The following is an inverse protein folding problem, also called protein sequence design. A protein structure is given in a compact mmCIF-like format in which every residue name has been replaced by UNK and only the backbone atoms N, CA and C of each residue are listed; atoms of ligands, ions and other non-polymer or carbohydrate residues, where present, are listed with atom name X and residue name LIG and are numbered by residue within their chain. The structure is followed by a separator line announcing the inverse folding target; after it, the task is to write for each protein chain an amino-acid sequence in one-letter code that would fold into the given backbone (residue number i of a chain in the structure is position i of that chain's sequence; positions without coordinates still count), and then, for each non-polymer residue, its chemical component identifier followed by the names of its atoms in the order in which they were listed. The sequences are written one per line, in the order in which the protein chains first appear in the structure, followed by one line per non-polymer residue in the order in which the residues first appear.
data_IF_243830212207
#
_entry.id   IF_243830212207
#
_cell.length_a   1.000
_cell.length_b   1.000
_cell.length_c   1.000
_cell.angle_alpha   90.00
_cell.angle_beta   90.00
_cell.angle_gamma   90.00
#
_symmetry.space_group_name_H-M   'P 1'
#
loop_
_entity.id
_entity.type
_entity.pdbx_description
1 polymer ?
#
# COMPACT_ATOMS: atom_id res chain seq x y z
N UNK A 1 20.34 5.63 -36.38
CA UNK A 1 18.96 6.03 -36.76
C UNK A 1 17.83 5.14 -35.65
N UNK A 2 17.34 6.14 -34.70
CA UNK A 2 16.33 5.91 -33.68
C UNK A 2 15.23 5.23 -34.37
N UNK A 3 14.94 4.63 -33.53
CA UNK A 3 13.97 3.56 -33.75
C UNK A 3 13.03 4.10 -32.51
N UNK A 4 11.94 4.47 -33.22
CA UNK A 4 10.67 5.48 -32.54
C UNK A 4 10.76 4.65 -31.64
N UNK A 5 10.60 5.70 -30.66
CA UNK A 5 9.83 5.91 -29.37
C UNK A 5 7.74 6.71 -29.74
N UNK A 6 7.10 5.44 -29.41
CA UNK A 6 6.21 5.28 -29.90
C UNK A 6 5.33 4.27 -28.83
N UNK A 7 5.65 4.15 -28.08
CA UNK A 7 4.57 3.45 -27.26
C UNK A 7 4.19 4.63 -26.28
N UNK A 8 2.82 5.15 -27.08
CA UNK A 8 1.85 6.44 -26.28
C UNK A 8 2.29 7.15 -25.28
N UNK A 9 2.33 8.42 -26.19
CA UNK A 9 2.19 9.91 -25.41
C UNK A 9 0.57 10.00 -24.52
N UNK A 10 -0.41 9.45 -25.20
CA UNK A 10 -1.83 9.11 -24.65
C UNK A 10 -2.18 8.53 -23.60
N UNK A 11 -1.22 7.86 -23.10
CA UNK A 11 -0.97 6.94 -21.86
C UNK A 11 -0.74 7.23 -20.67
N UNK A 12 0.26 8.98 -20.80
CA UNK A 12 0.83 9.52 -19.99
C UNK A 12 -0.43 10.47 -19.12
N UNK A 13 -1.81 10.40 -20.01
CA UNK A 13 -2.64 11.58 -19.23
C UNK A 13 -3.68 11.08 -18.67
N UNK A 14 -4.03 9.61 -18.83
CA UNK A 14 -5.10 8.75 -18.66
C UNK A 14 -5.22 8.99 -17.06
N UNK A 15 -6.44 9.25 -16.36
CA UNK A 15 -6.77 9.37 -14.84
C UNK A 15 -6.74 8.06 -15.08
N UNK A 16 -6.19 7.17 -13.51
CA UNK A 16 -6.22 6.60 -12.79
C UNK A 16 -7.20 5.90 -11.62
N UNK A 17 -8.41 5.38 -12.02
CA UNK A 17 -9.84 5.44 -11.24
C UNK A 17 -9.91 4.19 -10.38
N UNK A 18 -10.28 3.49 -9.12
CA UNK A 18 -9.99 2.89 -8.44
C UNK A 18 -10.60 1.49 -8.90
N UNK A 19 -11.51 1.11 -9.51
CA UNK A 19 -12.01 0.07 -9.87
C UNK A 19 -11.12 -0.89 -11.03
N UNK A 20 -9.73 0.07 -11.83
CA UNK A 20 -9.04 -0.04 -12.30
C UNK A 20 -8.06 -1.30 -11.59
N UNK A 21 -8.26 -1.20 -10.56
CA UNK A 21 -6.93 -1.89 -9.70
C UNK A 21 -7.43 -2.86 -8.60
N UNK A 22 -8.69 -2.40 -8.24
CA UNK A 22 -9.21 -3.06 -6.80
C UNK A 22 -9.19 -4.32 -6.78
N UNK A 23 -8.82 -5.14 -5.68
CA UNK A 23 -8.91 -6.48 -5.72
C UNK A 23 -10.67 -6.99 -5.32
N UNK A 24 -10.67 -7.94 -6.61
CA UNK A 24 -12.26 -8.49 -5.77
C UNK A 24 -12.72 -8.68 -5.10
N UNK A 25 -11.89 -9.23 -3.65
CA UNK A 25 -12.47 -10.01 -2.71
C UNK A 25 -12.24 -8.77 -1.46
N UNK A 26 -11.94 -7.46 -2.12
CA UNK A 26 -11.88 -6.03 -1.00
C UNK A 26 -13.07 -5.95 -0.26
N UNK A 27 -14.28 -5.27 -1.53
CA UNK A 27 -15.88 -4.91 -0.64
C UNK A 27 -16.45 -6.50 0.17
N UNK A 28 -16.33 -7.73 -0.52
CA UNK A 28 -16.59 -8.77 0.50
C UNK A 28 -15.87 -8.73 1.76
N UNK A 29 -13.98 -8.59 1.92
CA UNK A 29 -13.68 -8.45 3.51
C UNK A 29 -13.86 -7.51 3.95
N UNK A 30 -14.36 -6.27 3.34
CA UNK A 30 -14.55 -5.14 4.27
C UNK A 30 -16.26 -5.00 4.99
N UNK A 31 -16.96 -5.81 4.46
CA UNK A 31 -18.31 -6.36 4.87
C UNK A 31 -18.31 -7.34 6.15
N UNK A 32 -17.60 -8.34 5.73
CA UNK A 32 -16.94 -8.81 6.87
C UNK A 32 -16.69 -8.28 8.25
N UNK A 33 -15.81 -7.28 7.55
CA UNK A 33 -15.09 -6.51 9.10
C UNK A 33 -15.88 -6.07 9.41
N UNK A 34 -17.00 -5.30 8.80
CA UNK A 34 -17.92 -4.49 9.44
C UNK A 34 -19.13 -5.24 10.37
N UNK A 35 -19.50 -6.05 9.94
CA UNK A 35 -20.68 -7.13 10.63
C UNK A 35 -19.76 -7.72 11.61
N UNK A 36 -18.32 -8.27 11.67
CA UNK A 36 -18.03 -8.92 12.89
C UNK A 36 -17.42 -7.30 14.11
N UNK A 37 -17.43 -6.04 13.47
CA UNK A 37 -17.68 -5.04 14.43
C UNK A 37 -18.93 -4.51 15.16
N UNK A 38 -19.74 -4.88 14.32
CA UNK A 38 -21.43 -4.96 15.00
C UNK A 38 -21.85 -6.21 15.94
N UNK A 39 -21.31 -7.02 15.79
CA UNK A 39 -21.35 -8.13 16.41
C UNK A 39 -20.49 -7.68 17.76
N UNK A 40 -19.45 -7.45 17.82
CA UNK A 40 -18.34 -7.05 19.05
C UNK A 40 -19.08 -6.10 19.36
N UNK A 41 -19.59 -5.11 19.00
CA UNK A 41 -20.65 -4.21 19.68
C UNK A 41 -21.25 -4.32 20.24
N UNK A 42 -22.76 -5.09 19.82
CA UNK A 42 -23.53 -5.54 19.95
C UNK A 42 -23.15 -6.14 21.88
N UNK A 43 -22.03 -7.06 21.70
CA UNK A 43 -21.65 -7.95 22.96
C UNK A 43 -21.13 -6.80 23.88
N UNK A 44 -20.77 -5.56 23.17
CA UNK A 44 -20.06 -4.49 24.15
C UNK A 44 -21.09 -3.58 24.72
N UNK A 45 -22.20 -3.33 24.12
CA UNK A 45 -23.19 -2.66 23.99
C UNK A 45 -24.07 -2.97 25.51
N UNK A 46 -23.59 -3.85 26.09
CA UNK A 46 -23.85 -4.06 27.51
C UNK A 46 -22.97 -3.24 28.66
N UNK A 47 -21.77 -2.91 28.13
CA UNK A 47 -21.17 -1.74 28.75
C UNK A 47 -21.96 -0.16 28.97
N UNK A 48 -21.63 0.35 29.42
CA UNK A 48 -22.42 1.86 29.69
C UNK A 48 -22.24 2.41 28.18
N UNK A 49 -22.52 3.20 27.87
CA UNK A 49 -22.77 3.86 26.55
C UNK A 49 -21.75 4.98 26.99
N UNK A 50 -21.19 5.85 27.41
CA UNK A 50 -20.41 6.89 28.31
C UNK A 50 -19.22 6.42 28.13
N UNK A 51 -18.60 4.83 28.60
CA UNK A 51 -17.76 4.95 28.93
C UNK A 51 -16.75 4.46 27.40
N UNK A 52 -17.78 3.81 26.53
CA UNK A 52 -17.94 3.53 24.61
C UNK A 52 -17.45 4.75 24.19
N UNK A 53 -18.32 6.27 24.70
CA UNK A 53 -17.86 7.24 23.85
C UNK A 53 -16.85 7.92 24.46
N UNK A 54 -16.50 7.96 25.59
CA UNK A 54 -15.27 8.48 25.86
C UNK A 54 -14.09 7.66 25.56
N UNK A 55 -14.25 6.44 25.73
CA UNK A 55 -12.81 5.29 24.56
C UNK A 55 -12.83 6.18 23.12
N UNK A 56 -13.83 6.11 22.56
CA UNK A 56 -14.03 6.80 21.21
C UNK A 56 -13.50 7.87 21.11
N UNK A 57 -13.84 9.08 21.89
CA UNK A 57 -13.44 10.65 21.61
C UNK A 57 -12.18 10.22 21.83
N UNK A 58 -11.54 9.42 23.01
CA UNK A 58 -9.85 10.09 23.27
C UNK A 58 -8.88 9.17 22.30
N UNK A 59 -9.58 8.24 21.43
CA UNK A 59 -8.93 7.88 20.68
C UNK A 59 -8.76 8.78 19.36
N UNK A 60 -9.46 9.02 19.23
CA UNK A 60 -9.63 10.32 18.11
C UNK A 60 -8.95 11.32 18.36
N UNK A 61 -8.36 11.94 19.37
CA UNK A 61 -7.52 13.33 19.98
C UNK A 61 -6.29 12.61 20.07
N UNK A 62 -6.19 10.82 20.35
CA UNK A 62 -4.58 10.51 19.71
C UNK A 62 -3.92 10.71 18.72
N UNK A 63 -4.92 9.94 17.54
CA UNK A 63 -4.82 10.21 16.50
C UNK A 63 -4.50 11.62 15.93
N UNK A 64 -4.78 12.50 16.25
CA UNK A 64 -4.48 14.12 15.76
C UNK A 64 -3.13 14.23 16.56
N UNK A 65 -2.79 14.32 17.86
CA UNK A 65 -1.53 14.29 18.43
C UNK A 65 -0.36 13.96 17.84
N UNK A 66 -0.64 12.43 17.56
CA UNK A 66 0.31 11.59 16.91
C UNK A 66 0.08 12.44 15.06
N UNK A 67 -0.47 12.38 14.43
CA UNK A 67 -0.68 13.12 13.19
C UNK A 67 0.42 14.73 13.77
N UNK A 68 0.23 15.60 14.51
CA UNK A 68 1.19 16.35 14.66
C UNK A 68 2.39 16.04 15.03
N UNK A 69 2.75 15.07 15.90
CA UNK A 69 3.84 14.76 16.11
C UNK A 69 4.08 14.55 15.10
N UNK A 70 3.88 13.44 13.82
CA UNK A 70 4.72 12.97 12.92
C UNK A 70 5.11 14.28 11.99
N UNK A 71 3.79 15.26 12.28
CA UNK A 71 4.15 16.48 11.14
C UNK A 71 5.16 16.93 11.85
N UNK A 72 5.60 17.06 12.35
CA UNK A 72 6.48 18.38 13.57
C UNK A 72 8.03 17.70 13.23
N UNK A 73 7.84 16.00 13.66
CA UNK A 73 9.26 15.47 12.97
C UNK A 73 9.54 14.91 11.99
N UNK A 74 8.90 15.03 10.94
CA UNK A 74 9.49 15.16 9.69
C UNK A 74 9.97 15.99 8.96
N UNK A 75 10.85 15.54 7.86
CA UNK A 75 10.73 16.85 7.00
C UNK A 75 10.07 16.70 5.66
N UNK A 76 9.54 17.57 5.48
CA UNK A 76 8.53 17.71 4.16
C UNK A 76 9.15 17.78 2.90
N UNK A 77 8.84 16.53 2.32
CA UNK A 77 9.19 16.88 0.81
C UNK A 77 8.94 17.76 -0.26
N UNK A 78 10.06 18.57 -1.04
CA UNK A 78 9.44 19.81 -1.97
C UNK A 78 10.37 19.76 -2.64
N UNK A 79 10.05 20.89 -4.23
CA UNK A 79 10.92 20.98 -5.14
C UNK A 79 12.40 21.23 -4.94
N UNK A 80 12.63 22.34 -3.78
CA UNK A 80 13.63 22.82 -3.42
C UNK A 80 14.40 21.75 -1.81
N UNK A 81 13.88 20.58 -1.93
CA UNK A 81 14.83 19.80 -0.87
C UNK A 81 14.98 18.49 -1.02
N UNK A 82 14.03 17.89 -1.88
CA UNK A 82 13.65 16.42 -2.83
C UNK A 82 13.30 16.12 -3.87
N UNK A 83 13.86 16.86 -5.27
CA UNK A 83 12.75 17.25 -6.51
C UNK A 83 12.60 16.04 -7.04
N UNK A 84 13.47 15.13 -7.30
CA UNK A 84 12.91 13.74 -7.69
C UNK A 84 12.15 12.93 -7.30
N UNK A 85 11.84 12.66 -6.00
CA UNK A 85 10.42 12.29 -4.89
C UNK A 85 9.62 13.55 -5.54
N UNK A 86 9.03 14.40 -5.02
CA UNK A 86 8.38 15.51 -5.52
C UNK A 86 8.00 15.39 -6.59
N UNK A 87 8.71 15.53 -8.12
CA UNK A 87 8.26 15.54 -9.38
C UNK A 87 7.19 14.23 -9.00
N UNK A 88 7.88 13.09 -8.79
CA UNK A 88 7.20 11.54 -8.50
C UNK A 88 5.68 11.57 -8.22
N UNK A 89 5.82 12.23 -6.72
CA UNK A 89 4.50 12.00 -6.24
C UNK A 89 3.72 13.39 -6.55
N UNK A 90 4.14 13.85 -7.01
CA UNK A 90 2.93 15.02 -7.72
C UNK A 90 1.89 14.67 -9.06
N UNK A 91 3.54 13.95 -9.75
CA UNK A 91 2.37 13.07 -11.51
C UNK A 91 1.52 12.50 -10.78
N UNK A 92 1.77 11.05 -9.90
CA UNK A 92 1.02 10.00 -9.18
C UNK A 92 0.37 10.55 -8.81
N UNK A 93 -0.28 11.87 -8.06
CA UNK A 93 -1.15 12.31 -7.27
C UNK A 93 -2.28 12.83 -8.54
N UNK A 94 -1.36 13.44 -9.15
CA UNK A 94 -2.08 14.46 -10.52
C UNK A 94 -3.07 13.09 -11.26
N UNK A 95 -2.41 11.86 -11.61
CA UNK A 95 -2.89 10.63 -12.28
C UNK A 95 -3.91 10.24 -11.24
N UNK A 96 -3.83 10.73 -10.16
CA UNK A 96 -4.96 9.27 -9.44
C UNK A 96 -6.34 10.44 -8.88
N UNK A 97 -6.25 11.91 -9.24
CA UNK A 97 -6.77 13.28 -9.40
C UNK A 97 -6.74 13.08 -7.33
N UNK A 98 -5.75 13.10 -6.83
CA UNK A 98 -5.64 13.40 -5.29
C UNK A 98 -5.08 14.95 -5.41
N UNK A 99 -6.18 15.78 -5.08
CA UNK A 99 -6.47 17.29 -5.07
C UNK A 99 -5.50 17.58 -3.84
N UNK A 100 -5.40 17.38 -2.33
CA UNK A 100 -4.27 17.53 -1.47
C UNK A 100 -3.89 16.38 -1.11
N UNK A 101 -2.16 16.52 -1.56
CA UNK A 101 -1.29 15.43 -0.90
C UNK A 101 -0.14 15.81 -0.87
N UNK A 102 0.79 15.51 0.35
CA UNK A 102 1.62 15.89 1.19
C UNK A 102 2.39 14.38 1.22
N UNK A 103 3.99 15.04 0.87
CA UNK A 103 4.89 13.56 1.41
C UNK A 103 6.09 14.21 2.25
N UNK A 104 6.55 13.21 3.10
CA UNK A 104 7.59 13.85 3.91
C UNK A 104 8.37 12.44 4.29
N UNK A 105 9.47 12.88 4.81
CA UNK A 105 10.64 11.60 5.54
C UNK A 105 10.91 12.03 6.73
N UNK A 106 10.50 10.64 7.32
CA UNK A 106 11.06 10.38 9.12
C UNK A 106 11.83 9.77 8.93
N UNK A 107 13.01 10.33 10.12
CA UNK A 107 14.59 9.19 10.35
C UNK A 107 13.52 8.45 11.19
N UNK A 108 14.14 6.68 11.00
CA UNK A 108 13.52 5.79 11.09
C UNK A 108 14.78 4.79 10.35
N UNK A 109 15.54 3.66 11.51
CA UNK A 109 16.25 2.73 11.06
C UNK A 109 15.39 1.53 9.67
N UNK A 110 14.01 1.53 9.98
CA UNK A 110 13.55 0.08 9.12
C UNK A 110 12.91 0.85 8.15
N UNK A 111 12.99 0.01 7.14
CA UNK A 111 12.48 0.39 5.46
C UNK A 111 10.94 0.35 5.95
N UNK A 112 9.98 1.64 5.46
CA UNK A 112 8.39 1.34 5.99
C UNK A 112 8.57 2.94 4.78
N UNK A 113 7.42 2.57 4.61
CA UNK A 113 6.64 3.78 4.31
C UNK A 113 4.52 3.80 4.62
N UNK A 114 4.36 4.88 4.87
CA UNK A 114 2.61 4.60 5.16
C UNK A 114 2.09 5.51 5.19
N UNK A 115 0.56 5.76 4.94
CA UNK A 115 -0.06 6.78 4.32
C UNK A 115 -1.25 7.14 5.01
N UNK A 116 -1.16 8.42 5.71
CA UNK A 116 -2.65 9.28 6.70
C UNK A 116 -3.74 10.11 5.79
N UNK A 117 -4.78 9.96 6.07
CA UNK A 117 -5.37 10.81 5.70
C UNK A 117 -6.76 10.23 5.70
N UNK A 118 -7.64 11.57 5.77
CA UNK A 118 -9.18 11.22 5.65
C UNK A 118 -9.81 12.07 4.45
N UNK A 119 -9.22 13.25 4.42
CA UNK A 119 -9.63 14.54 3.69
C UNK A 119 -8.19 14.93 2.73
N UNK A 120 -6.87 14.99 3.29
CA UNK A 120 -5.66 14.93 2.76
C UNK A 120 -4.76 13.94 3.13
N UNK A 121 -4.16 13.94 1.86
CA UNK A 121 -3.47 12.57 1.41
C UNK A 121 -2.00 12.73 2.06
N UNK A 122 -1.29 12.26 3.13
CA UNK A 122 0.10 12.62 3.83
C UNK A 122 0.55 11.06 3.33
N UNK A 123 1.78 10.89 2.72
CA UNK A 123 2.65 10.02 2.58
C UNK A 123 3.70 9.96 3.36
N UNK A 124 4.25 9.55 3.77
CA UNK A 124 5.41 9.59 5.06
C UNK A 124 6.65 8.07 4.18
N UNK A 125 7.71 8.07 3.86
CA UNK A 125 9.21 7.79 3.59
C UNK A 125 9.83 7.37 5.01
N UNK A 126 10.15 6.42 5.52
CA UNK A 126 11.24 6.18 6.49
C UNK A 126 12.68 7.22 5.72
N UNK A 127 13.45 7.41 6.37
CA UNK A 127 15.16 7.67 5.99
C UNK A 127 15.74 6.31 5.18
N UNK A 128 15.83 4.78 6.26
CA UNK A 128 16.41 3.90 5.52
C UNK A 128 15.84 3.08 4.60
N UNK A 129 14.40 3.43 4.18
CA UNK A 129 13.58 3.27 3.11
C UNK A 129 14.35 4.33 1.76
N UNK A 130 14.57 5.61 1.98
CA UNK A 130 15.21 6.24 0.36
C UNK A 130 16.31 5.75 0.59
N UNK A 131 17.37 5.29 1.43
CA UNK A 131 19.10 5.49 0.98
C UNK A 131 18.84 4.10 1.03
N UNK A 132 18.02 3.30 0.62
CA UNK A 132 18.23 1.70 0.25
C UNK A 132 17.42 1.23 -1.21
N UNK A 133 16.34 1.76 -1.26
CA UNK A 133 15.32 1.44 -2.60
C UNK A 133 16.31 2.32 -3.63
N UNK A 134 16.35 1.75 -5.02
CA UNK A 134 16.55 2.86 -6.18
C UNK A 134 15.69 3.64 -6.89
N UNK A 135 15.27 4.96 -7.00
CA UNK A 135 14.24 5.68 -7.97
C UNK A 135 13.10 4.62 -8.12
N UNK A 136 13.70 3.62 -9.18
CA UNK A 136 12.05 3.47 -9.55
C UNK A 136 11.49 2.41 -8.56
N UNK A 137 11.97 2.14 -7.49
CA UNK A 137 11.46 0.98 -6.45
C UNK A 137 10.78 2.42 -5.67
N UNK A 138 11.38 3.31 -5.45
CA UNK A 138 10.19 4.27 -4.63
C UNK A 138 9.65 4.81 -5.23
N UNK A 139 9.37 5.31 -7.04
CA UNK A 139 8.44 5.52 -7.45
C UNK A 139 7.44 4.69 -7.14
N UNK A 140 7.55 3.11 -7.38
CA UNK A 140 7.02 1.92 -6.95
C UNK A 140 6.14 2.30 -5.47
N UNK A 141 6.52 2.42 -4.25
CA UNK A 141 6.17 2.66 -3.14
C UNK A 141 5.87 3.87 -3.06
N UNK A 142 5.52 4.79 -3.35
CA UNK A 142 4.97 6.09 -3.79
C UNK A 142 4.02 5.84 -4.76
N UNK A 143 3.48 5.36 -5.54
CA UNK A 143 2.70 5.07 -6.19
C UNK A 143 1.32 3.82 -5.55
N UNK A 144 1.99 2.48 -4.89
CA UNK A 144 1.72 1.95 -3.71
C UNK A 144 1.17 2.66 -2.64
N UNK A 145 1.60 3.60 -1.93
CA UNK A 145 1.08 4.44 -0.90
C UNK A 145 0.12 5.72 -1.59
N UNK A 146 0.22 5.83 -2.31
CA UNK A 146 -1.08 7.02 -3.17
C UNK A 146 -2.24 6.09 -3.38
N UNK A 147 -2.26 4.88 -3.30
CA UNK A 147 -2.92 3.46 -3.37
C UNK A 147 -3.84 3.41 -2.77
N UNK A 148 -3.39 3.82 -1.51
CA UNK A 148 -3.78 3.13 -0.37
C UNK A 148 -5.40 4.31 -0.03
N UNK A 149 -4.65 5.90 -0.22
CA UNK A 149 -5.74 6.75 -0.10
C UNK A 149 -6.63 7.43 -1.31
N UNK A 150 -6.50 6.77 -2.83
CA UNK A 150 -6.69 6.82 -3.90
C UNK A 150 -8.33 5.54 -3.86
N UNK A 151 -7.91 4.62 -2.88
CA UNK A 151 -8.85 3.27 -3.08
C UNK A 151 -9.86 3.70 -1.57
N UNK A 152 -9.55 4.69 -0.56
CA UNK A 152 -10.22 4.76 0.53
C UNK A 152 -9.81 3.92 1.68
N UNK A 153 -8.67 3.29 1.57
CA UNK A 153 -8.28 2.30 2.79
C UNK A 153 -7.51 3.30 3.96
N UNK A 154 -7.15 4.44 3.56
CA UNK A 154 -6.86 5.33 4.85
C UNK A 154 -7.59 5.51 5.50
N UNK A 155 -9.07 5.77 5.10
CA UNK A 155 -9.96 5.84 6.32
C UNK A 155 -10.94 5.08 7.45
N UNK A 156 -10.51 3.89 6.77
CA UNK A 156 -10.94 2.94 7.60
C UNK A 156 -9.70 2.28 8.50
N UNK A 157 -7.99 2.36 7.95
CA UNK A 157 -6.73 2.08 8.87
C UNK A 157 -6.77 3.84 9.95
N UNK A 158 -7.37 4.79 9.28
CA UNK A 158 -7.24 6.07 10.66
C UNK A 158 -8.21 5.28 11.53
N UNK A 159 -9.52 4.89 11.46
CA UNK A 159 -10.11 4.83 11.88
C UNK A 159 -10.34 3.84 13.06
N UNK A 160 -9.20 2.59 12.43
CA UNK A 160 -8.56 1.44 13.81
C UNK A 160 -7.49 2.00 14.23
N UNK A 161 -6.37 3.08 13.60
CA UNK A 161 -5.34 2.93 14.02
C UNK A 161 -5.33 3.21 15.52
N UNK A 162 -5.96 3.88 16.17
CA UNK A 162 -6.21 4.20 17.71
C UNK A 162 -6.35 2.68 18.62
N UNK A 163 -6.54 1.75 18.11
CA UNK A 163 -6.83 0.25 18.22
C UNK A 163 -5.04 -0.33 18.49
N UNK A 164 -4.52 0.02 17.70
CA UNK A 164 -3.44 -0.43 17.17
C UNK A 164 -2.98 -1.28 16.28
N UNK A 165 -2.95 -1.06 15.43
CA UNK A 165 -2.54 -2.00 13.91
C UNK A 165 -1.86 -3.38 14.30
N UNK A 166 -0.57 -3.32 15.03
CA UNK A 166 -0.43 -5.17 15.69
C UNK A 166 -1.46 -5.21 16.90
N UNK A 167 -2.38 -4.68 17.38
CA UNK A 167 -3.22 -5.20 17.82
C UNK A 167 -4.07 -6.71 17.22
N UNK A 168 -3.66 -7.75 18.26
CA UNK A 168 -4.55 -9.00 17.47
C UNK A 168 -5.66 -9.25 17.23
N UNK A 169 -6.53 -8.33 18.04
CA UNK A 169 -8.00 -7.77 18.03
C UNK A 169 -8.88 -7.39 16.41
N UNK A 170 -7.69 -6.02 16.53
CA UNK A 170 -8.23 -5.36 15.36
C UNK A 170 -7.18 -6.10 13.84
N UNK A 171 -6.57 -6.79 14.16
CA UNK A 171 -6.48 -8.06 12.67
C UNK A 171 -7.43 -8.81 12.70
N UNK A 172 -7.74 -9.78 13.46
CA UNK A 172 -9.01 -10.28 13.79
C UNK A 172 -10.33 -9.80 12.61
N UNK A 173 -10.48 -8.78 13.22
CA UNK A 173 -11.68 -7.69 12.78
C UNK A 173 -11.62 -7.25 11.24
N UNK A 174 -10.29 -6.41 11.20
CA UNK A 174 -10.34 -5.95 9.77
C UNK A 174 -8.92 -6.52 9.02
N UNK A 175 -8.38 -7.31 9.32
CA UNK A 175 -7.19 -8.26 8.79
C UNK A 175 -7.32 -8.60 7.40
N UNK A 176 -8.68 -8.85 7.11
CA UNK A 176 -9.28 -9.70 5.84
C UNK A 176 -9.20 -8.65 4.73
N UNK A 177 -9.84 -7.08 5.47
CA UNK A 177 -9.70 -6.05 4.59
C UNK A 177 -8.20 -5.80 4.40
N UNK A 178 -7.71 -5.64 5.65
CA UNK A 178 -6.60 -4.66 5.31
C UNK A 178 -5.58 -5.79 4.53
N UNK A 179 -5.18 -7.23 4.63
CA UNK A 179 -4.55 -7.87 3.44
C UNK A 179 -5.21 -7.44 1.75
N UNK A 180 -6.62 -7.54 1.68
CA UNK A 180 -7.34 -6.89 0.71
C UNK A 180 -6.49 -5.65 -0.31
N UNK A 181 -6.72 -4.70 0.67
CA UNK A 181 -6.09 -3.27 0.70
C UNK A 181 -4.53 -3.05 -0.01
N UNK A 182 -3.85 -4.23 0.62
CA UNK A 182 -2.24 -4.56 -0.20
C UNK A 182 -2.66 -4.68 -1.15
N UNK A 183 -3.29 -5.73 -1.57
CA UNK A 183 -3.38 -6.35 -3.36
C UNK A 183 -4.16 -4.99 -4.27
N UNK A 184 -4.95 -4.15 -3.43
CA UNK A 184 -5.17 -3.25 -4.25
C UNK A 184 -4.09 -2.49 -4.59
N UNK A 185 -3.47 -1.89 -3.35
CA UNK A 185 -2.08 -0.67 -3.78
C UNK A 185 -1.15 -1.32 -4.52
N UNK A 186 -0.81 -2.49 -4.98
CA UNK A 186 0.09 -3.56 -5.16
C UNK A 186 -0.32 -3.26 -6.90
N UNK A 187 -1.07 -3.04 -7.56
CA UNK A 187 -1.74 -2.99 -8.18
C UNK A 187 -1.74 -1.92 -8.85
N UNK A 188 -2.31 -0.86 -7.81
CA UNK A 188 -2.26 0.36 -8.43
C UNK A 188 -0.17 0.97 -8.48
N UNK A 189 0.29 0.65 -8.05
CA UNK A 189 1.68 0.54 -7.60
C UNK A 189 2.69 0.10 -9.28
N UNK A 190 1.58 -0.85 -9.67
CA UNK A 190 2.21 -1.60 -11.16
C UNK A 190 1.46 -0.82 -12.22
N UNK A 191 0.11 -0.42 -11.89
CA UNK A 191 -0.24 0.38 -12.86
C UNK A 191 0.17 1.67 -13.27
N UNK A 192 0.87 2.69 -12.17
CA UNK A 192 1.30 3.84 -11.92
C UNK A 192 2.63 3.48 -12.89
N UNK A 193 3.82 2.70 -12.67
CA UNK A 193 4.77 2.19 -12.64
C UNK A 193 5.24 1.66 -13.93
N UNK A 194 4.52 0.91 -14.30
CA UNK A 194 4.18 -0.06 -15.28
C UNK A 194 5.82 -0.94 -15.37
N UNK A 195 6.72 -1.37 -13.71
CA UNK A 195 7.87 -1.89 -13.80
C UNK A 195 7.57 -2.95 -12.66
N UNK A 196 7.26 -4.28 -13.24
CA UNK A 196 7.18 -5.10 -11.84
C UNK A 196 8.36 -5.59 -11.38
N UNK A 197 9.97 -5.79 -11.75
CA UNK A 197 11.14 -6.35 -11.37
C UNK A 197 11.10 -4.61 -9.92
N UNK A 198 11.10 -3.82 -10.44
CA UNK A 198 10.89 -2.44 -9.16
C UNK A 198 9.88 -2.98 -8.01
N UNK A 199 8.48 -3.40 -8.67
CA UNK A 199 7.73 -3.95 -7.58
C UNK A 199 7.98 -4.81 -6.93
N UNK A 200 8.56 -6.10 -7.48
CA UNK A 200 9.19 -7.67 -6.89
C UNK A 200 10.02 -6.81 -6.10
N UNK A 201 11.15 -6.41 -6.76
CA UNK A 201 12.37 -6.09 -5.69
C UNK A 201 12.46 -4.69 -4.68
N UNK A 202 11.36 -4.46 -4.62
CA UNK A 202 11.02 -3.27 -3.43
C UNK A 202 10.53 -4.26 -2.34
N UNK A 203 9.13 -5.27 -2.61
CA UNK A 203 8.88 -5.90 -1.45
C UNK A 203 9.69 -6.50 -1.22
N UNK A 204 10.88 -7.26 -1.97
CA UNK A 204 11.87 -8.23 -1.23
C UNK A 204 12.49 -7.67 -0.40
N UNK A 205 12.95 -6.52 -0.49
CA UNK A 205 13.89 -5.30 -0.16
C UNK A 205 13.33 -5.35 1.11
N UNK A 206 12.07 -4.60 1.53
CA UNK A 206 11.06 -4.23 2.30
C UNK A 206 11.58 -5.60 3.23
N UNK A 207 11.27 -6.61 2.81
CA UNK A 207 11.27 -7.96 4.14
C UNK A 207 12.70 -8.05 4.47
N UNK A 208 13.84 -8.16 3.87
CA UNK A 208 15.10 -8.69 4.08
C UNK A 208 16.10 -7.29 4.29
N UNK A 209 15.75 -6.30 3.68
CA UNK A 209 17.04 -5.04 3.11
C UNK A 209 17.60 -4.97 2.34
N UNK A 210 17.62 -3.49 1.90
CA UNK A 210 18.88 -3.41 0.19
C UNK A 210 20.11 -4.12 0.50
N UNK A 211 20.37 -4.22 2.02
CA UNK A 211 21.67 -5.09 1.78
C UNK A 211 22.19 -6.10 1.30
N UNK A 212 20.98 -7.31 1.73
CA UNK A 212 21.02 -8.39 2.02
C UNK A 212 20.57 -8.67 0.84
N UNK A 213 19.61 -8.12 -0.41
CA UNK A 213 18.73 -8.69 -1.30
C UNK A 213 20.28 -8.54 -2.23
N UNK A 214 20.89 -7.61 -2.45
CA UNK A 214 22.85 -8.06 -3.39
C UNK A 214 22.43 -9.01 -3.14
N UNK A 215 23.46 -10.04 -2.13
CA UNK A 215 23.68 -10.85 -1.86
C UNK A 215 22.16 -12.24 -2.08
N UNK A 216 21.36 -11.87 -2.61
CA UNK A 216 20.34 -13.17 -2.48
C UNK A 216 20.21 -13.83 -3.99
N UNK A 217 19.84 -14.73 -4.16
CA UNK A 217 20.03 -15.72 -5.38
C UNK A 217 18.10 -15.64 -5.67
N UNK A 218 18.08 -15.16 -6.86
CA UNK A 218 16.46 -14.82 -6.92
C UNK A 218 15.96 -16.56 -7.55
N UNK A 219 16.73 -17.02 -8.23
CA UNK A 219 16.47 -18.64 -8.61
C UNK A 219 15.70 -19.49 -7.37
N UNK A 220 16.52 -18.98 -5.97
CA UNK A 220 16.07 -20.10 -4.82
C UNK A 220 14.44 -19.13 -4.32
N UNK A 221 14.11 -17.85 -4.47
CA UNK A 221 13.44 -17.15 -4.25
C UNK A 221 11.87 -17.30 -4.89
N UNK A 222 12.27 -17.88 -6.10
CA UNK A 222 11.37 -18.58 -7.10
C UNK A 222 10.82 -19.87 -7.25
N UNK A 223 11.83 -20.65 -6.78
CA UNK A 223 11.31 -22.26 -6.37
C UNK A 223 10.66 -21.97 -4.84
N UNK A 224 11.09 -21.00 -3.60
CA UNK A 224 10.42 -20.67 -2.80
C UNK A 224 8.79 -20.42 -2.97
N UNK A 225 8.87 -19.38 -3.91
CA UNK A 225 7.13 -19.25 -4.35
C UNK A 225 6.41 -20.60 -4.94
N UNK A 226 7.33 -21.45 -5.37
CA UNK A 226 6.53 -22.95 -6.23
C UNK A 226 6.15 -23.29 -5.01
N UNK A 227 7.10 -23.71 -3.69
CA UNK A 227 6.39 -24.40 -2.62
C UNK A 227 5.26 -23.68 -1.79
N UNK A 228 5.58 -22.35 -1.43
CA UNK A 228 4.94 -21.79 -1.04
C UNK A 228 3.57 -21.46 -1.29
N UNK A 229 2.79 -22.99 -1.77
CA UNK A 229 1.26 -22.71 -2.19
C UNK A 229 1.03 -24.51 -1.32
N UNK A 230 -0.06 -23.71 -0.64
CA UNK A 230 -0.60 -25.04 0.18
C UNK A 230 -1.50 -24.01 1.24
N UNK A 231 -2.59 -25.16 2.14
CA UNK A 231 -3.53 -24.58 2.83
C UNK A 231 -2.73 -24.04 3.93
N UNK A 232 -1.70 -24.94 4.51
CA UNK A 232 -1.22 -24.63 5.77
C UNK A 232 -0.22 -22.68 5.05
N UNK A 233 0.05 -22.31 4.30
CA UNK A 233 0.67 -21.03 4.11
C UNK A 233 -0.75 -20.49 4.22
N UNK A 234 -1.73 -20.74 3.57
CA UNK A 234 -3.01 -19.39 3.57
C UNK A 234 -3.66 -19.29 5.16
N UNK A 235 -3.58 -20.42 5.65
CA UNK A 235 -3.94 -20.32 7.39
C UNK A 235 -3.08 -19.24 8.37
N UNK A 236 -1.25 -19.45 7.93
CA UNK A 236 -1.11 -18.89 8.81
C UNK A 236 -0.92 -17.49 8.29
N UNK A 237 -1.14 -16.73 6.92
CA UNK A 237 -1.55 -15.32 6.46
C UNK A 237 -2.84 -14.93 7.40
N UNK A 238 -3.63 -15.91 7.89
CA UNK A 238 -4.88 -15.04 8.72
C UNK A 238 -4.36 -14.43 9.75
N UNK A 239 -3.42 -14.63 10.20
CA UNK A 239 -3.07 -14.21 11.94
C UNK A 239 -1.74 -13.25 11.17
N UNK A 240 -1.45 -13.18 10.49
CA UNK A 240 -0.37 -12.10 9.92
C UNK A 240 -1.09 -10.30 9.53
N UNK A 241 -0.22 -9.46 9.80
CA UNK A 241 -0.86 -8.34 9.98
C UNK A 241 -0.70 -7.46 8.51
N UNK A 242 -0.57 -8.11 7.55
CA UNK A 242 0.40 -7.93 6.53
C UNK A 242 0.47 -9.42 5.24
N UNK A 243 -0.10 -9.16 3.97
CA UNK A 243 -0.42 -10.31 3.31
C UNK A 243 0.65 -11.02 3.03
N UNK A 244 1.02 -12.26 3.02
CA UNK A 244 3.14 -12.93 2.71
C UNK A 244 3.10 -12.26 1.65
N UNK A 245 4.94 -11.66 1.20
CA UNK A 245 5.30 -11.47 0.62
C UNK A 245 5.52 -12.40 -0.43
N UNK A 246 5.30 -13.75 -0.34
CA UNK A 246 5.18 -14.57 -1.89
C UNK A 246 3.57 -14.80 -2.33
N UNK A 247 2.44 -14.29 -1.36
CA UNK A 247 1.19 -14.45 -2.06
C UNK A 247 1.35 -12.52 -2.75
N UNK A 248 1.82 -11.89 -2.72
CA UNK A 248 2.11 -10.37 -3.13
C UNK A 248 2.56 -10.58 -4.53
N UNK A 249 3.70 -11.15 -4.22
CA UNK A 249 4.12 -11.35 -5.49
C UNK A 249 3.53 -12.17 -6.83
N UNK A 250 3.10 -12.88 -6.35
CA UNK A 250 2.37 -13.74 -7.02
C UNK A 250 1.15 -13.34 -8.07
N UNK A 251 0.28 -12.59 -6.64
CA UNK A 251 -0.98 -11.82 -7.13
C UNK A 251 -0.60 -10.79 -8.21
N UNK A 252 0.48 -10.37 -7.73
CA UNK A 252 0.81 -9.08 -8.99
C UNK A 252 1.55 -9.36 -10.45
N UNK A 253 2.38 -10.82 -9.67
CA UNK A 253 2.81 -11.22 -11.57
C UNK A 253 1.48 -11.58 -12.52
N UNK A 254 0.25 -12.21 -11.90
CA UNK A 254 -0.65 -12.70 -12.20
C UNK A 254 -2.01 -11.41 -13.44
N UNK A 255 -1.62 -10.56 -12.14
CA UNK A 255 -1.90 -8.67 -12.78
C UNK A 255 -1.47 -8.36 -13.76
N UNK A 256 -0.07 -8.42 -13.58
CA UNK A 256 1.01 -7.81 -14.79
C UNK A 256 0.24 -8.82 -16.03
N UNK A 257 0.65 -10.00 -15.90
CA UNK A 257 0.11 -11.22 -17.21
C UNK A 257 -1.07 -10.35 -18.13
N UNK A 258 -2.08 -10.38 -17.08
CA UNK A 258 -3.23 -9.82 -17.29
C UNK A 258 -3.65 -8.93 -18.18
N UNK A 259 -2.66 -8.01 -17.60
CA UNK A 259 -3.42 -6.31 -18.05
C UNK A 259 -2.35 -5.94 -18.96
N UNK A 260 -1.19 -6.38 -19.15
CA UNK A 260 0.17 -5.38 -19.78
C UNK A 260 0.62 -6.32 -20.94
N UNK A 261 0.83 -7.71 -20.50
CA UNK A 261 1.18 -8.62 -21.64
C UNK A 261 -0.12 -9.41 -22.56
N UNK A 262 -0.96 -9.85 -22.09
CA UNK A 262 -2.06 -9.88 -22.40
C UNK A 262 -2.54 -9.23 -23.16
N UNK A 263 -2.75 -8.08 -22.93
CA UNK A 263 -3.27 -6.90 -23.59
C UNK A 263 -2.73 -6.54 -24.98
N UNK A 264 -1.30 -6.34 -24.72
CA UNK A 264 -0.51 -6.29 -26.06
C UNK A 264 -0.95 -7.29 -27.11
N UNK A 265 -1.22 -8.69 -26.66
CA UNK A 265 -1.65 -9.64 -27.80
C UNK A 265 -2.93 -9.23 -29.14
N UNK A 266 -3.87 -8.61 -27.62
CA UNK A 266 -4.95 -8.18 -28.41
C UNK A 266 -5.37 -6.85 -29.46
N UNK A 267 -4.44 -6.33 -29.28
CA UNK A 267 -4.45 -4.96 -30.15
C UNK A 267 -2.88 -5.47 -31.86
N UNK A 268 -2.80 -6.37 -31.62
CA UNK A 268 -1.85 -6.90 -32.93
C UNK A 268 -2.60 -7.93 -33.75
N UNK A 269 -3.98 -8.29 -33.12
CA UNK A 269 -4.80 -9.06 -34.11
C UNK A 269 -5.92 -8.24 -34.52
N UNK A 270 -5.92 -7.26 -34.44
CA UNK A 270 -6.84 -6.54 -35.49
C UNK A 270 -6.28 -5.27 -36.21
#
# INVERSE_FOLDING_TARGET
MVYNVSVDQHRRESVIEPWMFRSNNEYPSLFISLFLSLVIGAIFSLLDFWIFLLVVVSGLIFIRLQQYSYLGDSIRVHENQFPEIYETFTEYARKLKIARGNIYIKQDPYLNAWTLGFFTCTVVLTSALVEQLTDEEIKFVIAHELGHFKAGHTKVTSLISPLGTNNPFANLIFGFYTRQSEYTSDRCGLALTSNIDSAISSMIKIAIGGSLFKKMKLEGYMNQLKIAQGMGIRMGEILSSHPLTTNRVKSLANFWNNNFISGQNKHEMQ
#
